data_IF_958591265449
#
_entry.id   IF_958591265449
#
_cell.length_a   1.000
_cell.length_b   1.000
_cell.length_c   1.000
_cell.angle_alpha   90.00
_cell.angle_beta   90.00
_cell.angle_gamma   90.00
#
_symmetry.space_group_name_H-M   'P 1'
#
loop_
_entity.id
_entity.type
_entity.pdbx_description
1 polymer ?
#
# COMPACT_ATOMS: atom_id res chain seq x y z
N UNK A 1 -4.60 6.48 -26.16
CA UNK A 1 -3.70 6.82 -25.24
C UNK A 1 -3.75 6.68 -23.76
N UNK A 2 -3.23 5.62 -23.00
CA UNK A 2 -3.16 5.89 -21.40
C UNK A 2 -2.62 7.20 -21.18
N UNK A 3 -3.44 7.96 -20.75
CA UNK A 3 -2.32 9.16 -19.89
C UNK A 3 -1.95 8.85 -18.52
N UNK A 4 -1.02 9.09 -18.56
CA UNK A 4 0.66 8.40 -17.95
C UNK A 4 0.62 9.21 -16.92
N UNK A 5 -0.66 9.50 -15.74
CA UNK A 5 -0.43 10.26 -14.89
C UNK A 5 -0.20 9.24 -14.26
N UNK A 6 0.98 10.13 -13.10
CA UNK A 6 1.70 8.90 -12.67
C UNK A 6 1.17 9.00 -11.34
N UNK A 7 0.75 7.49 -11.04
CA UNK A 7 -0.31 6.69 -10.12
C UNK A 7 0.30 7.41 -8.59
N UNK A 8 -0.76 8.40 -7.98
CA UNK A 8 -0.68 9.10 -6.31
C UNK A 8 -0.15 8.15 -5.95
N UNK A 9 1.10 8.31 -5.45
CA UNK A 9 1.76 7.54 -4.40
C UNK A 9 0.97 7.30 -2.63
N UNK A 10 0.02 6.63 -2.69
CA UNK A 10 -0.67 6.79 -1.45
C UNK A 10 -0.36 6.44 0.07
N UNK A 11 -0.11 8.17 0.59
CA UNK A 11 0.23 8.19 2.15
C UNK A 11 -0.66 6.73 3.31
N UNK A 12 0.27 6.25 3.92
CA UNK A 12 -0.05 4.95 5.12
C UNK A 12 -1.64 5.01 5.40
N UNK A 13 -2.30 6.66 5.38
CA UNK A 13 -3.13 6.68 5.69
C UNK A 13 -4.73 6.06 4.43
N UNK A 14 -4.02 6.80 2.98
CA UNK A 14 -4.41 6.69 1.81
C UNK A 14 -4.79 4.99 1.65
N UNK A 15 -4.02 4.62 1.93
CA UNK A 15 -3.50 2.73 1.57
C UNK A 15 -4.21 2.15 2.57
N UNK A 16 -4.58 2.89 3.96
CA UNK A 16 -4.94 1.82 4.93
C UNK A 16 -6.82 1.83 4.83
N UNK A 17 -6.98 3.17 4.14
CA UNK A 17 -8.70 3.31 3.66
C UNK A 17 -9.13 2.40 2.62
N UNK A 18 -7.88 1.91 1.35
CA UNK A 18 -8.18 1.74 0.43
C UNK A 18 -8.02 0.00 0.39
N UNK A 19 -7.63 -0.46 1.50
CA UNK A 19 -7.42 -2.05 1.78
C UNK A 19 -8.75 -2.10 2.72
N UNK A 20 -9.60 -0.70 3.56
CA UNK A 20 -10.16 -0.66 4.83
C UNK A 20 -9.97 -1.52 6.18
N UNK A 21 -8.65 -1.00 6.31
CA UNK A 21 -7.71 -1.40 7.45
C UNK A 21 -7.24 -0.01 7.82
N UNK A 22 -7.09 -0.62 9.05
CA UNK A 22 -6.47 0.28 10.58
C UNK A 22 -4.88 0.94 9.84
N UNK A 23 -4.77 2.46 10.11
CA UNK A 23 -3.46 2.64 9.79
C UNK A 23 -2.44 1.78 10.36
N UNK A 24 -2.65 1.76 11.93
CA UNK A 24 -2.01 0.86 12.80
C UNK A 24 -1.71 -0.73 12.47
N UNK A 25 -2.69 -1.06 11.82
CA UNK A 25 -2.43 -2.60 11.12
C UNK A 25 -1.52 -2.40 10.17
N UNK A 26 -1.72 -1.43 9.58
CA UNK A 26 -0.76 -1.35 8.13
C UNK A 26 0.88 -0.48 8.67
N UNK A 27 0.27 0.03 9.60
CA UNK A 27 1.88 0.19 10.36
C UNK A 27 2.49 -1.32 11.01
N UNK A 28 1.73 -2.28 11.56
CA UNK A 28 2.46 -3.07 11.72
C UNK A 28 3.11 -4.65 10.55
N UNK A 29 2.20 -4.14 9.52
CA UNK A 29 2.62 -5.00 8.39
C UNK A 29 3.92 -4.29 7.96
N UNK A 30 4.22 -3.29 8.11
CA UNK A 30 5.59 -2.48 7.69
C UNK A 30 6.91 -2.78 8.41
N UNK A 31 6.54 -2.69 9.87
CA UNK A 31 7.50 -2.96 10.88
C UNK A 31 7.76 -4.77 10.79
N UNK A 32 6.85 -5.26 10.59
CA UNK A 32 6.43 -6.96 10.79
C UNK A 32 7.53 -7.57 9.50
N UNK A 33 7.21 -6.57 8.41
CA UNK A 33 7.60 -6.89 6.77
C UNK A 33 6.77 -8.27 6.66
N UNK A 34 5.34 -8.69 6.90
CA UNK A 34 4.88 -9.42 7.09
C UNK A 34 4.65 -9.96 5.34
N UNK A 35 4.37 -8.71 4.71
CA UNK A 35 3.65 -8.52 3.73
C UNK A 35 4.45 -8.20 2.23
N UNK A 36 4.38 -7.96 1.31
CA UNK A 36 5.35 -7.92 -0.19
C UNK A 36 4.49 -6.37 -0.57
N UNK A 37 4.23 -5.40 0.67
CA UNK A 37 3.57 -4.25 0.07
C UNK A 37 4.08 -3.02 -0.47
N UNK A 38 5.59 -3.49 -0.87
CA UNK A 38 6.61 -2.70 -1.49
C UNK A 38 6.77 -1.25 -0.91
N UNK A 39 6.46 -1.07 0.44
CA UNK A 39 6.45 0.03 0.42
C UNK A 39 7.55 1.20 0.38
N UNK A 40 7.18 2.20 -0.33
CA UNK A 40 7.76 3.18 -1.16
C UNK A 40 8.56 4.16 0.12
N UNK A 41 9.58 3.93 0.82
CA UNK A 41 9.99 5.52 1.74
C UNK A 41 10.47 6.48 1.11
N UNK A 42 9.95 7.67 1.21
CA UNK A 42 10.11 8.75 0.68
C UNK A 42 10.05 9.52 1.99
N UNK A 43 11.67 9.37 2.33
CA UNK A 43 12.33 10.55 3.85
C UNK A 43 11.76 9.71 5.18
N UNK A 44 10.82 10.58 5.51
CA UNK A 44 10.38 10.13 6.97
C UNK A 44 8.62 9.42 6.64
N UNK A 45 8.46 9.78 5.26
CA UNK A 45 6.99 9.27 5.36
C UNK A 45 7.10 7.99 4.22
N UNK A 46 6.17 6.87 4.67
CA UNK A 46 5.72 5.53 3.56
C UNK A 46 4.67 6.17 3.11
N UNK A 47 5.06 5.40 2.13
CA UNK A 47 3.95 5.60 0.52
C UNK A 47 3.67 4.77 -0.33
N UNK A 48 2.60 4.13 -1.05
CA UNK A 48 2.19 2.95 -1.32
C UNK A 48 1.92 2.97 -2.74
N UNK A 49 2.20 2.15 -3.46
CA UNK A 49 1.36 2.12 -5.01
C UNK A 49 0.06 1.34 -5.04
N UNK A 50 -0.92 2.31 -5.31
CA UNK A 50 -1.88 1.55 -5.81
C UNK A 50 -1.95 0.19 -6.39
N UNK A 51 -1.03 -0.07 -7.49
CA UNK A 51 -0.89 -1.46 -7.85
C UNK A 51 0.02 -2.70 -6.99
N UNK A 52 0.69 -2.61 -5.87
CA UNK A 52 0.97 -3.21 -4.72
C UNK A 52 -0.28 -3.06 -4.04
N UNK A 53 -0.96 -2.33 -3.56
CA UNK A 53 -2.22 -2.49 -2.79
C UNK A 53 -3.05 -3.69 -3.58
N UNK A 54 -3.31 -3.78 -4.69
CA UNK A 54 -4.35 -4.17 -5.80
C UNK A 54 -3.58 -5.73 -5.55
N UNK A 55 -2.36 -5.82 -5.97
CA UNK A 55 -1.67 -7.45 -5.71
C UNK A 55 -1.99 -7.68 -4.79
N UNK A 56 -1.63 -7.22 -3.69
CA UNK A 56 -1.70 -7.34 -2.09
C UNK A 56 -3.57 -8.13 -1.92
N UNK A 57 -4.42 -7.36 -2.08
CA UNK A 57 -5.56 -7.62 -2.09
C UNK A 57 -6.30 -8.72 -2.82
N UNK A 58 -5.86 -9.10 -4.36
CA UNK A 58 -5.62 -10.02 -4.92
C UNK A 58 -5.05 -11.68 -4.43
N UNK A 59 -3.69 -11.46 -3.90
CA UNK A 59 -3.16 -12.51 -2.91
C UNK A 59 -3.86 -12.81 -1.59
N UNK A 60 -4.47 -11.75 -0.96
CA UNK A 60 -5.31 -12.23 0.05
C UNK A 60 -6.94 -12.82 -0.44
N UNK A 61 -7.61 -12.42 -1.29
CA UNK A 61 -8.41 -13.13 -1.93
C UNK A 61 -8.70 -14.19 -2.33
N UNK A 62 -7.08 -14.59 -2.68
CA UNK A 62 -6.58 -15.85 -3.38
C UNK A 62 -6.88 -17.68 -2.12
N UNK A 63 -7.46 -16.76 -0.90
CA UNK A 63 -7.17 -18.30 0.34
C UNK A 63 -8.16 -18.89 0.31
#
# INVERSE_FOLDING_TARGET
>A
MKETIPEPLLDRKSAAKYLSVSPGTLAVWDCTKRYDLKPIKVGRAVRYRRTDLDDFLNSQLKR
#
